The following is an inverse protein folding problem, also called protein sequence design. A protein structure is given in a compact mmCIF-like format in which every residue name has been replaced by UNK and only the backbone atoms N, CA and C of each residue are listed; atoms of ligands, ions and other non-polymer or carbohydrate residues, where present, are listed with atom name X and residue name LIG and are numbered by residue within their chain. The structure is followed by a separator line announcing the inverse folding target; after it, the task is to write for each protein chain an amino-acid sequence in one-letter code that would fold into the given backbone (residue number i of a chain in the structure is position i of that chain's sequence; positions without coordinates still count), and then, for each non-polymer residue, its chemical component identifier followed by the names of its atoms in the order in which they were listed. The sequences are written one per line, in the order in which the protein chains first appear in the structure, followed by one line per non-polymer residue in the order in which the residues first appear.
data_IF_949248201441
#
_entry.id   IF_949248201441
#
_cell.length_a   1.000
_cell.length_b   1.000
_cell.length_c   1.000
_cell.angle_alpha   90.00
_cell.angle_beta   90.00
_cell.angle_gamma   90.00
#
_symmetry.space_group_name_H-M   'P 1'
#
loop_
_entity.id
_entity.type
_entity.pdbx_description
1 polymer ?
#
# COMPACT_ATOMS: atom_id res chain seq x y z
N UNK A 1 -35.69 -17.22 38.29
CA UNK A 1 -36.55 -16.65 37.45
C UNK A 1 -36.31 -15.40 38.79
N UNK A 2 -36.66 -14.23 38.72
CA UNK A 2 -36.60 -12.96 38.96
C UNK A 2 -37.66 -12.34 39.00
N UNK A 3 -38.52 -12.42 40.27
CA UNK A 3 -40.26 -11.61 39.65
C UNK A 3 -39.55 -10.19 40.66
N UNK A 4 -39.40 -9.32 39.76
CA UNK A 4 -39.70 -7.83 39.84
C UNK A 4 -41.59 -7.34 40.29
N UNK A 5 -41.22 -7.51 41.69
CA UNK A 5 -43.05 -6.91 42.13
C UNK A 5 -43.17 -5.07 41.82
N UNK A 6 -44.44 -5.20 40.99
CA UNK A 6 -45.12 -3.94 40.52
C UNK A 6 -45.82 -3.58 41.59
N UNK A 7 -46.08 -2.44 41.80
CA UNK A 7 -47.01 -2.28 43.15
C UNK A 7 -48.52 -2.28 42.34
N UNK A 8 -48.87 -2.71 41.38
CA UNK A 8 -50.29 -3.31 40.98
C UNK A 8 -50.88 -3.68 40.53
N UNK A 9 -49.72 -5.02 40.69
CA UNK A 9 -50.82 -6.30 41.07
C UNK A 9 -50.23 -7.12 39.70
N UNK A 10 -50.17 -6.45 38.64
CA UNK A 10 -50.70 -6.24 37.17
C UNK A 10 -49.41 -7.69 36.84
N UNK A 11 -49.08 -8.59 37.03
CA UNK A 11 -48.90 -9.67 36.23
C UNK A 11 -49.16 -9.77 35.07
N UNK A 12 -48.39 -8.67 33.94
CA UNK A 12 -48.25 -9.23 32.48
C UNK A 12 -46.72 -10.38 32.06
N UNK A 13 -46.82 -11.27 31.75
CA UNK A 13 -46.31 -11.88 31.09
C UNK A 13 -45.95 -11.45 30.12
N UNK A 14 -44.64 -10.27 30.18
CA UNK A 14 -43.38 -10.00 29.43
C UNK A 14 -43.18 -11.88 28.56
N UNK A 15 -43.77 -12.02 27.97
CA UNK A 15 -43.17 -13.01 26.99
C UNK A 15 -41.77 -13.03 26.88
N UNK A 16 -41.02 -13.89 27.02
CA UNK A 16 -39.46 -14.15 27.20
C UNK A 16 -39.30 -13.78 25.23
N UNK A 17 -39.87 -13.61 24.33
CA UNK A 17 -39.56 -13.48 23.21
C UNK A 17 -39.57 -12.25 22.63
N UNK A 18 -40.46 -11.13 23.66
CA UNK A 18 -40.53 -9.67 23.66
C UNK A 18 -39.11 -9.26 24.45
N UNK A 19 -38.60 -9.92 24.98
CA UNK A 19 -37.21 -9.47 25.62
C UNK A 19 -36.21 -10.04 24.86
N UNK A 20 -36.37 -10.93 24.27
CA UNK A 20 -35.29 -11.39 22.89
C UNK A 20 -35.35 -10.68 21.55
N UNK A 21 -36.39 -10.25 21.25
CA UNK A 21 -36.60 -8.89 20.18
C UNK A 21 -36.32 -7.98 20.85
N UNK A 22 -36.68 -7.25 21.84
CA UNK A 22 -36.22 -5.80 22.20
C UNK A 22 -34.34 -5.84 22.17
N UNK A 23 -33.80 -7.08 22.73
CA UNK A 23 -32.38 -7.03 23.11
C UNK A 23 -31.51 -7.45 21.91
N UNK A 24 -32.50 -7.82 20.62
CA UNK A 24 -31.85 -8.04 19.25
C UNK A 24 -31.81 -6.75 18.73
N UNK A 25 -33.36 -5.73 18.80
CA UNK A 25 -33.09 -4.75 18.26
C UNK A 25 -31.94 -3.77 18.78
N UNK A 26 -31.78 -3.58 19.81
CA UNK A 26 -31.10 -2.62 21.25
C UNK A 26 -29.57 -3.08 20.13
N UNK A 27 -29.20 -4.31 20.37
CA UNK A 27 -27.79 -4.79 19.61
C UNK A 27 -27.57 -4.23 18.37
N UNK A 28 -28.16 -4.33 17.36
CA UNK A 28 -28.42 -3.81 16.14
C UNK A 28 -28.50 -2.47 15.84
N UNK A 29 -29.03 -2.17 16.83
CA UNK A 29 -29.27 -0.01 16.98
C UNK A 29 -28.19 0.42 17.19
N UNK A 30 -27.54 -0.18 18.56
CA UNK A 30 -26.02 0.25 19.33
C UNK A 30 -25.21 0.03 18.05
N UNK A 31 -25.17 -1.24 17.69
CA UNK A 31 -23.78 -1.23 16.30
C UNK A 31 -24.26 -0.30 15.56
N UNK A 32 -24.92 0.12 14.59
CA UNK A 32 -24.91 0.90 13.69
C UNK A 32 -24.75 2.24 14.13
N UNK A 33 -25.30 2.89 15.31
CA UNK A 33 -24.72 4.41 16.09
C UNK A 33 -22.87 4.03 16.46
N UNK A 34 -22.76 2.80 16.94
CA UNK A 34 -20.92 2.70 17.34
C UNK A 34 -20.42 3.13 15.58
N UNK A 35 -20.71 2.33 14.40
CA UNK A 35 -20.33 2.24 13.21
C UNK A 35 -20.51 3.93 12.57
N UNK A 36 -21.78 4.66 13.43
CA UNK A 36 -21.76 6.15 12.89
C UNK A 36 -20.73 7.26 13.42
N UNK A 37 -20.60 6.81 14.57
CA UNK A 37 -19.46 7.09 15.48
C UNK A 37 -17.76 6.79 14.90
N UNK A 38 -17.89 5.41 14.36
CA UNK A 38 -16.35 5.30 14.26
C UNK A 38 -16.75 6.32 12.68
N UNK A 39 -17.22 6.15 11.61
CA UNK A 39 -17.34 7.09 10.62
C UNK A 39 -16.82 8.83 10.87
N UNK A 40 -17.89 9.58 12.25
CA UNK A 40 -17.63 10.61 12.20
C UNK A 40 -16.21 10.93 12.96
N UNK A 41 -15.54 10.24 13.51
CA UNK A 41 -14.38 10.51 13.94
C UNK A 41 -13.50 10.17 12.82
N UNK A 42 -13.64 9.27 12.12
CA UNK A 42 -12.68 9.28 10.49
C UNK A 42 -12.99 10.31 9.64
N UNK A 43 -14.54 10.71 9.51
CA UNK A 43 -14.47 11.92 8.45
C UNK A 43 -13.48 13.35 9.69
N UNK A 44 -13.61 13.09 10.75
CA UNK A 44 -12.96 14.71 11.73
C UNK A 44 -11.12 14.25 11.14
N UNK A 45 -11.29 13.31 11.48
CA UNK A 45 -9.73 13.16 11.36
C UNK A 45 -9.29 13.66 9.50
N UNK A 46 -9.85 13.00 8.39
CA UNK A 46 -9.47 13.17 7.20
C UNK A 46 -9.45 14.97 6.84
N UNK A 47 -10.84 15.50 7.75
CA UNK A 47 -10.91 16.92 7.28
C UNK A 47 -10.10 17.69 8.25
N UNK A 48 -9.00 17.18 9.03
CA UNK A 48 -7.80 18.16 9.94
C UNK A 48 -6.73 17.92 8.37
N UNK A 49 -6.82 16.72 7.90
CA UNK A 49 -5.53 16.90 7.01
C UNK A 49 -5.08 17.89 6.07
N UNK A 50 -4.31 18.50 5.89
CA UNK A 50 -3.94 20.00 4.89
C UNK A 50 -4.20 19.37 3.47
N UNK A 51 -3.53 18.25 2.92
CA UNK A 51 -3.30 17.44 1.93
C UNK A 51 -3.62 15.83 2.09
N UNK A 52 -4.51 15.37 1.75
CA UNK A 52 -4.74 13.67 1.42
C UNK A 52 -4.88 13.20 0.02
N UNK A 53 -3.79 12.58 0.55
CA UNK A 53 -3.63 11.45 -0.91
C UNK A 53 -4.17 10.35 -0.58
N UNK A 54 -5.13 9.35 -1.80
CA UNK A 54 -5.18 8.02 -1.54
C UNK A 54 -4.59 7.45 -1.77
N UNK A 55 -4.90 6.17 -1.12
CA UNK A 55 -3.84 4.65 -1.47
C UNK A 55 -3.43 4.75 -3.31
N UNK A 56 -4.54 4.96 -3.63
CA UNK A 56 -3.82 4.95 -5.41
C UNK A 56 -2.76 5.65 -5.46
N UNK A 57 -3.14 7.34 -5.30
CA UNK A 57 -2.45 7.52 -5.41
C UNK A 57 -0.81 7.84 -4.68
N UNK A 58 -0.73 7.11 -3.35
CA UNK A 58 0.04 7.12 -3.07
C UNK A 58 1.41 5.90 -3.40
N UNK A 59 0.55 4.61 -3.78
CA UNK A 59 1.37 3.56 -4.08
C UNK A 59 1.32 3.55 -5.77
N UNK A 60 0.98 4.37 -6.37
CA UNK A 60 1.50 4.93 -7.94
C UNK A 60 2.78 5.97 -7.79
N UNK A 61 2.60 7.05 -6.54
CA UNK A 61 3.86 7.66 -6.48
C UNK A 61 5.10 6.43 -5.63
N UNK A 62 4.95 5.82 -5.19
CA UNK A 62 5.55 5.22 -4.82
C UNK A 62 6.31 3.79 -5.56
N UNK A 63 5.66 3.43 -6.50
CA UNK A 63 5.72 2.71 -7.49
C UNK A 63 6.74 3.22 -8.75
N UNK A 64 6.39 4.12 -8.97
CA UNK A 64 7.28 5.47 -10.10
C UNK A 64 8.40 5.50 -9.22
N UNK A 65 8.60 5.90 -8.02
CA UNK A 65 9.77 6.30 -7.37
C UNK A 65 11.03 4.89 -7.46
N UNK A 66 10.22 3.94 -6.97
CA UNK A 66 10.62 2.30 -7.13
C UNK A 66 11.21 1.66 -8.47
N UNK A 67 10.36 2.61 -9.53
CA UNK A 67 10.32 2.51 -11.05
C UNK A 67 11.86 2.82 -11.26
N UNK A 68 12.04 4.47 -10.90
CA UNK A 68 13.14 4.98 -11.61
C UNK A 68 14.20 4.68 -10.41
N UNK A 69 14.57 4.68 -9.63
CA UNK A 69 15.54 5.03 -8.47
C UNK A 69 16.56 3.70 -8.55
N UNK A 70 15.96 2.40 -8.22
CA UNK A 70 16.65 1.43 -7.64
C UNK A 70 17.29 1.14 -9.78
N UNK A 71 16.83 1.07 -10.60
CA UNK A 71 17.66 0.76 -12.00
C UNK A 71 18.68 1.42 -12.18
N UNK A 72 17.91 3.21 -12.30
CA UNK A 72 19.14 4.31 -12.18
C UNK A 72 19.96 3.67 -11.56
N UNK A 73 20.52 3.48 -10.27
CA UNK A 73 21.46 2.98 -9.17
C UNK A 73 22.19 1.76 -9.87
N UNK A 74 21.31 0.88 -10.01
CA UNK A 74 22.26 -0.34 -10.54
C UNK A 74 22.81 -0.07 -11.86
N UNK A 75 22.30 0.45 -12.83
CA UNK A 75 23.30 1.38 -13.87
C UNK A 75 24.43 2.35 -13.66
N UNK A 76 23.67 3.31 -12.69
CA UNK A 76 25.04 3.84 -12.15
C UNK A 76 26.05 2.81 -11.30
N UNK A 77 25.70 1.89 -11.11
CA UNK A 77 27.12 1.33 -10.05
C UNK A 77 27.98 0.45 -11.55
N UNK A 78 26.91 -0.05 -12.38
CA UNK A 78 27.50 -0.78 -13.36
C UNK A 78 28.75 0.03 -14.34
N UNK A 79 27.61 0.92 -14.54
CA UNK A 79 28.52 1.94 -16.06
C UNK A 79 29.17 3.44 -15.31
N UNK A 80 29.24 3.29 -14.10
CA UNK A 80 29.94 4.46 -13.69
C UNK A 80 30.98 4.92 -14.05
N UNK A 81 32.42 3.91 -14.03
CA UNK A 81 33.87 4.30 -14.50
C UNK A 81 33.94 4.53 -16.21
N UNK A 82 32.96 3.92 -16.47
CA UNK A 82 32.68 3.98 -18.36
C UNK A 82 32.41 4.85 -18.87
N UNK A 83 31.13 5.81 -17.96
CA UNK A 83 30.11 6.73 -18.38
C UNK A 83 30.51 8.19 -18.92
N UNK A 84 32.24 8.49 -18.72
CA UNK A 84 32.85 9.63 -19.53
C UNK A 84 33.31 9.21 -21.08
N UNK A 85 33.38 7.41 -21.46
CA UNK A 85 33.48 7.00 -23.17
C UNK A 85 32.15 6.08 -23.26
N UNK A 86 31.02 6.72 -22.35
CA UNK A 86 29.34 6.54 -23.25
C UNK A 86 29.23 6.66 -24.40
N UNK A 87 28.91 5.59 -24.75
CA UNK A 87 28.35 5.81 -26.68
C UNK A 87 26.90 5.98 -26.40
N UNK A 88 26.35 7.49 -26.95
CA UNK A 88 25.10 8.18 -27.11
C UNK A 88 24.02 6.93 -26.92
N UNK A 89 24.34 6.02 -27.62
CA UNK A 89 22.88 4.71 -27.81
C UNK A 89 23.05 4.47 -26.46
N UNK A 90 24.21 4.03 -25.37
CA UNK A 90 23.94 3.76 -24.27
C UNK A 90 23.44 4.54 -23.12
N UNK A 91 23.09 5.29 -23.28
CA UNK A 91 22.80 6.18 -22.66
C UNK A 91 21.06 6.65 -23.25
N UNK A 92 20.66 7.05 -24.08
CA UNK A 92 19.76 6.77 -24.73
C UNK A 92 19.11 5.24 -24.09
N UNK A 93 19.21 4.18 -24.68
CA UNK A 93 18.79 2.80 -24.07
C UNK A 93 18.52 2.62 -22.33
N UNK A 94 19.49 3.19 -21.51
CA UNK A 94 19.48 3.62 -20.16
C UNK A 94 18.19 4.59 -19.81
N UNK A 95 18.26 5.45 -20.93
CA UNK A 95 17.10 6.65 -20.60
C UNK A 95 15.46 6.17 -20.61
N UNK A 96 15.41 5.09 -21.96
CA UNK A 96 14.33 4.73 -22.55
C UNK A 96 13.93 3.87 -21.28
N UNK A 97 15.13 2.39 -20.44
CA UNK A 97 14.74 1.69 -19.46
C UNK A 97 14.03 2.03 -18.25
N UNK A 98 14.74 3.72 -17.63
CA UNK A 98 13.78 4.03 -16.79
C UNK A 98 12.77 4.45 -17.27
N UNK A 99 12.73 5.45 -18.22
CA UNK A 99 11.03 5.88 -18.74
C UNK A 99 10.06 4.07 -18.98
N UNK A 100 10.56 3.42 -19.00
CA UNK A 100 9.83 1.95 -19.47
C UNK A 100 9.65 1.82 -17.69
N UNK A 101 10.58 1.54 -16.49
CA UNK A 101 10.61 0.95 -15.47
C UNK A 101 9.52 2.01 -14.84
N UNK A 102 9.29 3.46 -15.06
CA UNK A 102 8.72 4.53 -14.35
C UNK A 102 7.40 4.20 -14.78
N UNK A 103 7.06 4.21 -15.80
CA UNK A 103 5.64 4.18 -16.06
C UNK A 103 4.92 2.67 -15.68
N UNK A 104 5.87 1.60 -15.90
CA UNK A 104 5.27 -0.15 -15.66
C UNK A 104 4.81 0.36 -13.79
N UNK A 105 5.79 1.08 -12.83
CA UNK A 105 5.75 1.09 -11.68
C UNK A 105 4.79 1.79 -11.02
N UNK A 106 4.50 2.85 -11.95
CA UNK A 106 3.07 3.63 -11.56
C UNK A 106 1.87 2.98 -11.84
N UNK A 107 2.19 2.16 -13.49
CA UNK A 107 0.71 1.29 -13.55
C UNK A 107 0.56 0.06 -12.32
N UNK A 108 1.65 0.00 -12.35
CA UNK A 108 1.64 -1.58 -11.64
C UNK A 108 1.02 -1.41 -9.98
N UNK A 109 2.08 -0.18 -9.29
CA UNK A 109 1.18 0.44 -8.17
C UNK A 109 0.13 0.92 -7.59
N UNK A 110 -0.61 1.45 -8.78
CA UNK A 110 -1.73 2.10 -8.77
C UNK A 110 -2.91 1.08 -9.00
N UNK A 111 -2.49 -0.45 -9.57
CA UNK A 111 -3.51 -1.39 -10.18
C UNK A 111 -3.31 -2.28 -8.30
N UNK A 112 -2.52 -2.80 -7.45
CA UNK A 112 -1.64 -3.17 -6.65
C UNK A 112 -2.49 -2.83 -5.58
N UNK A 113 -2.54 -0.93 -5.65
CA UNK A 113 -3.42 -0.52 -4.30
C UNK A 113 -4.52 -0.98 -4.08
N UNK A 114 -5.70 -1.53 -5.23
CA UNK A 114 -6.89 -1.93 -5.57
C UNK A 114 -6.86 -3.29 -4.41
N UNK A 115 -6.02 -3.88 -4.43
CA UNK A 115 -6.06 -5.10 -3.63
C UNK A 115 -5.66 -5.01 -2.05
N UNK A 116 -4.42 -3.84 -1.79
CA UNK A 116 -4.25 -3.31 -0.83
C UNK A 116 -5.69 -3.37 0.73
N UNK A 117 -6.63 -1.97 -0.42
CA UNK A 117 -7.61 -1.51 0.39
C UNK A 117 -8.77 -2.45 0.72
N UNK A 118 -8.65 -3.83 -0.10
CA UNK A 118 -9.29 -4.71 0.07
C UNK A 118 -9.07 -5.91 1.67
N UNK A 119 -8.06 -5.77 1.96
CA UNK A 119 -7.43 -5.84 3.41
C UNK A 119 -6.54 -5.08 4.42
N UNK A 120 -6.97 -3.71 4.34
CA UNK A 120 -6.88 -2.73 5.07
C UNK A 120 -7.12 -3.35 6.70
N UNK A 121 -8.33 -3.83 6.87
CA UNK A 121 -9.11 -4.39 8.18
C UNK A 121 -8.30 -5.93 8.57
N UNK A 122 -7.26 -6.24 8.10
CA UNK A 122 -6.49 -7.83 8.10
C UNK A 122 -5.68 -7.73 9.60
N UNK A 123 -5.41 -8.85 9.62
CA UNK A 123 -4.27 -8.93 10.76
C UNK A 123 -2.85 -8.67 10.04
N UNK A 124 -2.23 -8.10 11.36
CA UNK A 124 -0.45 -8.00 10.93
C UNK A 124 0.38 -8.85 10.04
N UNK A 125 0.02 -10.15 10.65
CA UNK A 125 0.80 -11.34 9.89
C UNK A 125 0.22 -11.49 8.60
N UNK A 126 -1.04 -11.17 8.11
CA UNK A 126 -1.89 -11.42 7.05
C UNK A 126 -1.36 -10.12 5.71
N UNK A 127 -1.29 -9.17 6.29
CA UNK A 127 -0.67 -7.97 6.02
C UNK A 127 1.08 -8.05 5.45
N UNK A 128 1.86 -8.60 6.39
CA UNK A 128 3.20 -8.57 5.67
C UNK A 128 3.28 -9.81 4.18
N UNK A 129 2.87 -10.97 4.76
CA UNK A 129 2.60 -11.57 4.00
C UNK A 129 2.21 -11.13 1.95
N UNK A 130 1.19 -10.80 2.75
CA UNK A 130 0.59 -9.68 1.14
C UNK A 130 1.45 -8.21 0.53
N UNK A 131 2.35 -8.25 1.75
CA UNK A 131 3.21 -6.88 1.08
C UNK A 131 4.29 -7.72 0.33
N UNK A 132 5.02 -8.62 0.55
CA UNK A 132 5.93 -9.69 -0.08
C UNK A 132 5.19 -10.23 -1.25
N UNK A 133 3.95 -10.34 -1.54
CA UNK A 133 2.80 -10.98 -2.84
C UNK A 133 3.13 -9.83 -3.43
N UNK A 134 2.27 -8.69 -3.41
CA UNK A 134 2.33 -7.22 -4.26
C UNK A 134 3.55 -7.30 -4.45
N UNK A 135 4.73 -7.15 -3.85
CA UNK A 135 6.66 -6.83 -4.26
C UNK A 135 6.55 -7.29 -5.10
N UNK A 136 6.69 -8.94 -4.80
CA UNK A 136 6.68 -10.19 -5.67
C UNK A 136 6.00 -10.06 -7.63
N UNK A 137 4.72 -9.50 -7.29
CA UNK A 137 3.93 -9.14 -8.35
C UNK A 137 4.35 -7.74 -9.28
N UNK A 138 5.04 -6.80 -8.21
CA UNK A 138 5.72 -5.91 -8.76
C UNK A 138 6.57 -5.63 -9.66
N UNK A 139 7.79 -6.65 -8.68
CA UNK A 139 8.54 -6.34 -9.27
C UNK A 139 8.71 -7.29 -10.33
N UNK A 140 8.04 -8.63 -11.00
CA UNK A 140 7.85 -9.22 -11.83
C UNK A 140 7.07 -7.92 -13.14
N UNK A 141 6.32 -7.56 -12.85
CA UNK A 141 5.45 -6.48 -14.07
C UNK A 141 6.84 -5.33 -14.50
N UNK A 142 7.20 -5.12 -13.51
CA UNK A 142 8.19 -3.66 -13.89
C UNK A 142 9.29 -4.44 -14.12
N UNK A 143 10.11 -5.37 -13.60
CA UNK A 143 11.20 -5.88 -14.44
C UNK A 143 11.02 -6.50 -15.67
N UNK A 144 9.62 -7.27 -15.93
CA UNK A 144 9.54 -7.64 -17.28
C UNK A 144 9.51 -6.40 -18.15
N UNK A 145 8.95 -5.46 -17.74
CA UNK A 145 8.36 -4.15 -18.60
C UNK A 145 10.24 -3.42 -19.21
N UNK A 146 10.79 -3.42 -17.91
CA UNK A 146 12.37 -2.66 -18.22
C UNK A 146 13.25 -3.35 -19.17
N UNK A 147 13.05 -5.14 -18.58
CA UNK A 147 14.04 -5.89 -19.69
C UNK A 147 13.35 -6.37 -20.74
N UNK A 148 12.23 -6.22 -21.12
CA UNK A 148 11.56 -6.15 -22.56
C UNK A 148 12.75 -4.92 -23.73
N UNK A 149 13.29 -4.15 -23.31
CA UNK A 149 13.41 -3.04 -24.00
C UNK A 149 14.93 -3.72 -24.35
N UNK A 150 15.56 -4.35 -23.67
CA UNK A 150 16.96 -5.37 -24.48
C UNK A 150 16.55 -6.68 -25.03
N UNK A 151 15.33 -6.64 -25.80
CA UNK A 151 14.61 -7.64 -26.90
C UNK A 151 14.51 -8.60 -26.10
N UNK A 152 13.63 -8.57 -25.03
CA UNK A 152 13.16 -9.90 -24.72
C UNK A 152 13.90 -10.83 -23.51
N UNK A 153 14.85 -10.96 -24.09
CA UNK A 153 15.91 -11.91 -22.83
C UNK A 153 16.03 -11.10 -21.67
N UNK A 154 15.99 -9.92 -21.54
CA UNK A 154 16.53 -8.84 -20.77
C UNK A 154 15.56 -8.66 -19.53
N UNK A 155 14.31 -9.34 -19.96
CA UNK A 155 12.84 -9.62 -19.26
C UNK A 155 13.01 -10.35 -18.19
N UNK A 156 13.76 -11.53 -18.22
CA UNK A 156 13.82 -12.55 -17.06
C UNK A 156 14.80 -11.86 -15.95
N UNK A 157 16.24 -11.13 -16.61
CA UNK A 157 17.31 -10.58 -15.82
C UNK A 157 16.44 -9.57 -14.99
N UNK A 158 15.83 -8.71 -15.40
CA UNK A 158 15.07 -7.46 -15.41
C UNK A 158 13.92 -7.89 -14.26
N UNK A 159 13.61 -9.25 -14.47
CA UNK A 159 12.68 -9.50 -13.30
C UNK A 159 13.33 -10.28 -12.11
N UNK A 160 14.69 -10.94 -12.47
CA UNK A 160 15.26 -11.20 -11.45
C UNK A 160 15.92 -10.29 -10.23
N UNK A 161 16.30 -9.36 -11.06
CA UNK A 161 17.13 -7.97 -10.20
C UNK A 161 15.87 -7.01 -9.41
N UNK A 162 14.14 -7.29 -10.34
CA UNK A 162 13.59 -6.16 -9.55
C UNK A 162 12.62 -7.47 -8.38
N UNK A 163 12.95 -8.55 -8.26
CA UNK A 163 11.87 -9.13 -6.97
C UNK A 163 12.75 -8.74 -5.68
N UNK A 164 13.75 -9.01 -5.48
CA UNK A 164 14.93 -8.45 -4.42
C UNK A 164 14.24 -7.48 -3.52
N UNK A 165 14.13 -6.28 -4.64
CA UNK A 165 14.14 -4.62 -4.62
C UNK A 165 12.56 -4.70 -4.34
N UNK A 166 11.53 -4.93 -4.87
CA UNK A 166 10.55 -4.98 -4.70
C UNK A 166 10.22 -5.85 -3.40
N UNK A 167 10.30 -6.94 -2.97
CA UNK A 167 10.06 -7.27 -1.91
C UNK A 167 10.34 -6.94 -0.69
N UNK A 168 11.47 -6.12 -0.33
CA UNK A 168 12.20 -5.72 0.50
C UNK A 168 11.28 -4.20 0.60
N UNK A 169 11.30 -3.76 -0.43
CA UNK A 169 10.61 -1.77 -0.17
C UNK A 169 9.11 -2.29 0.14
N UNK A 170 8.37 -2.83 -1.16
CA UNK A 170 7.25 -3.26 0.29
C UNK A 170 6.68 -3.59 1.20
N UNK A 171 7.77 -4.65 2.06
CA UNK A 171 7.70 -5.19 3.46
C UNK A 171 7.76 -4.02 3.87
N UNK A 172 8.67 -2.76 3.74
CA UNK A 172 9.06 -2.21 4.25
C UNK A 172 7.82 -0.88 4.11
N UNK A 173 7.53 -0.31 3.03
CA UNK A 173 6.61 0.52 2.76
C UNK A 173 5.02 0.48 3.36
N UNK A 174 4.71 -0.55 2.93
CA UNK A 174 3.01 -1.03 3.36
C UNK A 174 2.89 -0.48 4.59
N UNK A 175 3.38 -1.39 5.87
CA UNK A 175 3.14 -1.37 6.80
C UNK A 175 3.34 -0.15 7.13
N UNK A 176 4.22 1.07 7.20
CA UNK A 176 4.52 2.05 7.64
C UNK A 176 3.42 2.96 7.22
N UNK A 177 2.88 2.95 5.45
CA UNK A 177 2.03 3.53 4.86
C UNK A 177 0.43 3.47 6.19
N UNK A 178 0.15 1.78 6.17
CA UNK A 178 -1.09 1.40 7.06
C UNK A 178 -1.03 2.43 8.45
N UNK A 179 0.18 2.37 8.81
CA UNK A 179 0.41 2.83 10.34
C UNK A 179 0.07 4.74 9.85
N UNK A 180 0.38 4.93 9.14
CA UNK A 180 0.41 6.67 8.70
C UNK A 180 -1.10 6.85 7.91
N UNK A 181 -1.45 6.18 7.77
CA UNK A 181 -2.93 6.21 6.67
C UNK A 181 -4.17 6.19 7.47
N UNK A 182 -4.98 7.35 7.44
CA UNK A 182 -6.36 7.39 8.11
C UNK A 182 -7.51 7.33 7.21
N UNK A 183 -8.15 6.54 7.06
CA UNK A 183 -9.17 5.89 6.52
C UNK A 183 -8.82 5.83 5.23
N UNK A 184 -7.95 4.91 4.67
CA UNK A 184 -7.78 4.84 3.34
C UNK A 184 -7.04 5.98 2.63
N UNK A 185 -6.06 7.32 3.20
CA UNK A 185 -6.09 8.59 2.80
C UNK A 185 -4.73 8.90 3.79
N UNK A 186 -3.52 9.32 3.16
CA UNK A 186 -2.41 9.74 3.75
C UNK A 186 -2.57 10.71 3.63
N UNK A 187 -1.27 11.80 4.62
CA UNK A 187 -1.34 13.31 4.13
C UNK A 187 0.15 13.18 3.82
N UNK A 188 -0.38 13.95 2.46
CA UNK A 188 1.00 14.29 1.46
C UNK A 188 2.74 14.82 2.15
N UNK A 189 2.84 15.33 3.33
CA UNK A 189 3.74 15.79 3.99
C UNK A 189 4.40 14.22 4.70
N UNK A 190 3.54 13.27 4.88
CA UNK A 190 4.17 12.03 5.30
C UNK A 190 4.51 10.72 4.29
N UNK A 191 3.64 10.84 3.52
CA UNK A 191 3.84 10.54 1.84
C UNK A 191 4.92 10.28 1.39
N UNK A 192 5.50 11.44 1.25
CA UNK A 192 6.57 12.21 0.56
C UNK A 192 8.17 11.07 0.99
N UNK A 193 8.32 11.55 2.52
CA UNK A 193 9.68 11.15 3.42
C UNK A 193 9.13 9.57 3.22
N UNK A 194 8.06 8.95 3.21
CA UNK A 194 8.08 7.56 3.60
C UNK A 194 8.36 6.71 2.13
N UNK A 195 7.89 7.34 1.33
CA UNK A 195 7.80 7.00 0.01
C UNK A 195 9.50 7.12 -1.11
N UNK A 196 10.36 8.35 -0.34
CA UNK A 196 11.59 8.58 -0.62
C UNK A 196 12.78 8.13 0.22
N UNK A 197 12.28 7.87 1.17
CA UNK A 197 13.26 7.17 2.67
C UNK A 197 13.14 5.70 2.10
N UNK A 198 12.22 5.15 2.24
CA UNK A 198 12.62 3.97 1.49
C UNK A 198 13.02 3.35 0.37
N UNK A 199 12.76 4.34 -0.50
CA UNK A 199 13.19 4.08 -2.21
C UNK A 199 14.49 4.27 -1.92
N UNK A 200 14.79 5.51 -1.46
CA UNK A 200 16.45 6.06 -1.31
C UNK A 200 17.43 4.49 -0.74
N UNK A 201 16.71 4.58 0.46
CA UNK A 201 17.38 3.33 1.43
C UNK A 201 18.06 1.88 0.47
N UNK A 202 16.84 1.70 -0.38
CA UNK A 202 16.83 0.45 -0.70
C UNK A 202 17.81 0.73 -2.39
N UNK A 203 17.59 2.09 -2.83
CA UNK A 203 19.17 2.45 -3.98
C UNK A 203 20.87 2.34 -3.04
N UNK A 204 20.47 2.80 -2.00
CA UNK A 204 21.67 3.22 -1.08
C UNK A 204 22.51 1.79 -0.95
N UNK A 205 21.39 0.55 -0.37
CA UNK A 205 21.93 -0.86 -0.15
C UNK A 205 22.67 -1.02 -1.92
N UNK A 206 21.95 -0.94 -3.24
CA UNK A 206 22.49 -1.03 -4.33
C UNK A 206 23.61 -0.34 -4.58
N UNK A 207 24.00 0.78 -4.29
CA UNK A 207 25.29 1.32 -4.10
C UNK A 207 26.04 0.94 -3.51
N UNK A 208 25.55 0.19 -2.22
CA UNK A 208 26.16 -0.18 -1.60
C UNK A 208 26.99 1.14 -0.02
N UNK A 209 26.06 1.80 0.07
CA UNK A 209 26.20 3.10 0.78
C UNK A 209 25.96 2.65 2.25
#
# INVERSE_FOLDING_TARGET
MHTTSTPFGLHWPIADHDVAARLSWLINTNAAEEARFSRAGLNEQIMMMRRPVSIQRAYALFGMLLGTLPPAAIFYKMFWRELAYQEPLMLLLILAMNVACCFAGRFFGSKLSLIVNGFERGSWTKEFFMALSIGWLWAIGTGAAGGLVFFGIGAIFGASFAIPVGLLAFALFMPLHRLLARGGMIEAGHLWPLACGVTLTVTALILGL
#
